data_IF_432318578593
#
_entry.id   IF_432318578593
#
_cell.length_a   1.000
_cell.length_b   1.000
_cell.length_c   1.000
_cell.angle_alpha   90.00
_cell.angle_beta   90.00
_cell.angle_gamma   90.00
#
_symmetry.space_group_name_H-M   'P 1'
#
loop_
_entity.id
_entity.type
_entity.pdbx_description
1 polymer ?
#
# COMPACT_ATOMS: atom_id res chain seq x y z
N UNK A 1 10.94 -8.11 -12.17
CA UNK A 1 12.02 -9.14 -12.09
C UNK A 1 11.42 -10.31 -12.57
N UNK A 2 12.01 -11.46 -12.80
CA UNK A 2 10.96 -12.67 -13.18
C UNK A 2 10.69 -13.40 -11.83
N UNK A 3 9.92 -13.83 -11.69
CA UNK A 3 9.04 -14.72 -11.01
C UNK A 3 9.47 -16.23 -11.88
N UNK A 4 9.60 -17.34 -11.23
CA UNK A 4 10.53 -18.44 -11.49
C UNK A 4 9.73 -19.52 -12.86
N UNK A 5 8.54 -19.09 -13.21
CA UNK A 5 7.60 -20.11 -13.82
C UNK A 5 7.48 -18.69 -15.28
N UNK A 6 8.75 -18.24 -16.27
CA UNK A 6 8.74 -17.74 -16.93
C UNK A 6 7.95 -16.78 -17.77
N UNK A 7 6.88 -16.15 -17.13
CA UNK A 7 6.51 -15.11 -17.47
C UNK A 7 7.67 -13.66 -17.75
N UNK A 8 6.94 -12.93 -18.66
CA UNK A 8 7.63 -11.44 -19.11
C UNK A 8 6.88 -10.72 -17.79
N UNK A 9 7.37 -10.64 -17.04
CA UNK A 9 7.03 -9.64 -15.77
C UNK A 9 7.26 -8.37 -16.16
N UNK A 10 6.41 -7.55 -17.15
CA UNK A 10 6.64 -5.67 -17.15
C UNK A 10 7.05 -5.37 -15.94
N UNK A 11 8.29 -4.24 -16.21
CA UNK A 11 8.83 -3.85 -15.18
C UNK A 11 8.54 -2.57 -14.99
N UNK A 12 7.75 -1.88 -16.16
CA UNK A 12 6.48 -0.71 -16.30
C UNK A 12 5.44 -1.54 -15.50
N UNK A 13 4.91 -0.58 -14.21
CA UNK A 13 3.87 -1.28 -13.04
C UNK A 13 2.62 -0.40 -14.07
N UNK A 14 2.11 -1.55 -14.50
CA UNK A 14 0.39 -0.90 -14.91
C UNK A 14 -0.49 -2.59 -14.42
N UNK A 15 -0.07 -3.44 -14.57
CA UNK A 15 -1.09 -4.44 -14.37
C UNK A 15 0.17 -5.63 -13.95
N UNK A 16 0.45 -6.06 -12.96
CA UNK A 16 1.09 -6.78 -12.22
C UNK A 16 1.37 -7.33 -10.77
N UNK A 17 1.41 -8.52 -10.59
CA UNK A 17 1.93 -8.84 -9.28
C UNK A 17 2.80 -8.86 -8.92
N UNK A 18 3.05 -7.96 -7.35
CA UNK A 18 4.28 -7.76 -6.74
C UNK A 18 4.88 -9.28 -6.09
N UNK A 19 6.05 -9.32 -6.34
CA UNK A 19 6.57 -10.40 -5.18
C UNK A 19 7.00 -10.10 -3.59
N UNK A 20 6.21 -10.46 -2.63
CA UNK A 20 7.49 -10.24 -1.39
C UNK A 20 6.61 -9.51 -0.89
N UNK A 21 5.60 -8.67 -0.73
CA UNK A 21 4.64 -8.04 -0.43
C UNK A 21 3.46 -8.84 0.75
N UNK A 22 4.37 -9.54 2.01
CA UNK A 22 3.68 -10.29 2.74
C UNK A 22 3.04 -9.26 3.90
N UNK A 23 2.47 -7.92 3.21
CA UNK A 23 1.47 -6.81 3.57
C UNK A 23 -0.25 -7.72 2.77
N UNK A 24 -0.74 -8.17 4.23
CA UNK A 24 -2.64 -8.14 3.85
C UNK A 24 -3.02 -6.59 3.51
N UNK A 25 -3.92 -6.38 2.62
CA UNK A 25 -4.35 -5.23 2.63
C UNK A 25 -4.27 -4.31 1.36
N UNK A 26 -4.92 -4.82 0.47
CA UNK A 26 -5.89 -3.67 -0.58
C UNK A 26 -4.71 -3.31 -1.58
N UNK A 27 -5.01 -3.02 -3.31
CA UNK A 27 -4.02 -2.35 -3.95
C UNK A 27 -4.60 -1.13 -4.03
N UNK A 28 -2.49 -1.21 -3.84
CA UNK A 28 -2.28 0.76 -3.68
C UNK A 28 -2.62 1.21 -5.24
N UNK A 29 -3.17 2.46 -5.07
CA UNK A 29 -3.62 3.32 -5.98
C UNK A 29 -3.01 4.44 -6.26
N UNK A 30 -2.34 4.59 -7.40
CA UNK A 30 -1.66 5.64 -7.95
C UNK A 30 -2.53 6.91 -8.34
N UNK A 31 -2.62 8.03 -7.49
CA UNK A 31 -3.75 8.86 -7.64
C UNK A 31 -3.26 9.90 -8.02
N UNK A 32 -1.51 10.37 -8.62
CA UNK A 32 -1.20 11.53 -8.92
C UNK A 32 -0.87 12.59 -8.09
N UNK A 33 0.10 13.53 -7.95
CA UNK A 33 -0.13 14.96 -6.75
C UNK A 33 -1.24 15.25 -6.92
N UNK A 34 -1.84 15.25 -5.50
CA UNK A 34 -3.24 15.78 -5.01
C UNK A 34 -4.16 15.06 -6.01
N UNK A 35 -4.11 14.27 -6.15
CA UNK A 35 -5.52 13.78 -6.71
C UNK A 35 -5.51 13.54 -8.46
N UNK A 36 -4.79 14.46 -8.71
CA UNK A 36 -4.44 14.78 -10.48
C UNK A 36 -4.12 14.01 -11.64
N UNK A 37 -3.41 12.49 -10.82
CA UNK A 37 -3.23 12.00 -12.40
C UNK A 37 -4.41 10.89 -13.04
N UNK A 38 -3.65 11.41 -14.26
CA UNK A 38 -4.26 10.68 -15.52
C UNK A 38 -5.34 9.70 -15.22
N UNK A 39 -4.48 8.70 -14.67
CA UNK A 39 -4.85 7.37 -14.41
C UNK A 39 -4.72 6.54 -12.82
N UNK A 40 -6.07 6.33 -12.55
CA UNK A 40 -6.01 5.40 -11.54
C UNK A 40 -5.59 3.55 -11.24
N UNK A 41 -4.01 3.63 -11.42
CA UNK A 41 -3.75 2.15 -11.43
C UNK A 41 -3.94 1.37 -10.09
N UNK A 42 -4.74 0.81 -10.08
CA UNK A 42 -4.54 -0.27 -9.27
C UNK A 42 -3.84 -1.33 -8.88
N UNK A 43 -2.66 -0.90 -8.28
CA UNK A 43 -1.60 -2.41 -7.90
C UNK A 43 -2.64 -3.53 -7.19
N UNK A 44 -2.82 -4.76 -7.43
CA UNK A 44 -3.30 -5.45 -6.33
C UNK A 44 -1.57 -6.24 -6.17
N UNK A 45 -1.28 -6.30 -4.28
CA UNK A 45 -0.36 -7.28 -4.04
C UNK A 45 -0.45 -9.06 -4.86
N UNK A 46 0.35 -8.85 -5.37
CA UNK A 46 0.43 -10.59 -5.58
C UNK A 46 0.14 -11.26 -4.53
N UNK A 47 -0.53 -12.87 -5.36
CA UNK A 47 -0.82 -13.80 -3.95
C UNK A 47 0.49 -14.04 -3.58
N UNK A 48 0.57 -14.54 -1.97
CA UNK A 48 2.03 -14.51 -1.53
C UNK A 48 2.54 -16.20 -2.62
N UNK A 49 3.95 -15.75 -3.05
CA UNK A 49 5.08 -16.35 -4.07
C UNK A 49 4.62 -18.08 -4.12
N UNK A 50 4.75 -18.68 -2.82
CA UNK A 50 4.47 -20.04 -3.15
C UNK A 50 3.38 -20.82 -3.84
N UNK A 51 1.87 -19.96 -3.31
CA UNK A 51 0.81 -20.31 -3.91
C UNK A 51 0.82 -20.27 -5.69
N UNK A 52 1.38 -19.47 -6.27
CA UNK A 52 1.69 -19.03 -7.62
C UNK A 52 2.46 -20.75 -8.25
N UNK A 53 3.90 -20.26 -7.39
CA UNK A 53 4.55 -22.04 -7.99
C UNK A 53 3.95 -23.21 -8.05
N UNK A 54 3.31 -23.72 -6.78
CA UNK A 54 2.49 -24.75 -6.59
C UNK A 54 1.10 -25.06 -7.15
N UNK A 55 0.24 -23.76 -8.18
CA UNK A 55 -0.85 -24.01 -9.02
C UNK A 55 -0.07 -24.43 -10.27
N UNK A 56 0.76 -24.21 -10.72
CA UNK A 56 1.01 -24.02 -12.39
C UNK A 56 0.81 -25.14 -12.89
N UNK A 57 1.46 -25.93 -14.29
CA UNK A 57 1.97 -26.80 -14.63
C UNK A 57 2.63 -27.60 -13.81
N UNK A 58 3.54 -27.04 -13.25
CA UNK A 58 4.54 -28.34 -12.56
C UNK A 58 4.04 -28.98 -11.46
N UNK A 59 3.51 -28.93 -10.93
CA UNK A 59 2.86 -30.12 -9.41
C UNK A 59 1.86 -31.12 -10.45
N UNK A 60 1.63 -31.01 -11.80
CA UNK A 60 1.11 -32.03 -12.76
C UNK A 60 1.86 -32.63 -13.17
N UNK A 61 3.16 -31.83 -13.59
CA UNK A 61 4.47 -33.02 -13.97
C UNK A 61 5.28 -33.84 -13.29
N UNK A 62 5.15 -32.98 -11.41
CA UNK A 62 5.60 -33.60 -10.48
C UNK A 62 4.90 -34.72 -10.04
N UNK A 63 3.61 -35.10 -10.28
CA UNK A 63 2.57 -35.75 -10.03
C UNK A 63 2.64 -37.13 -10.86
N UNK A 64 3.05 -36.65 -12.04
CA UNK A 64 2.91 -37.34 -13.17
C UNK A 64 4.69 -38.50 -12.66
N UNK A 65 5.26 -37.64 -12.68
CA UNK A 65 7.04 -38.11 -13.00
C UNK A 65 7.00 -39.24 -11.05
N UNK A 66 6.49 -38.72 -10.25
CA UNK A 66 5.83 -39.42 -9.13
C UNK A 66 5.28 -41.17 -9.18
N UNK A 67 4.31 -40.90 -9.60
CA UNK A 67 3.86 -42.08 -10.20
C UNK A 67 4.42 -42.86 -11.49
N UNK A 68 5.14 -42.17 -12.50
CA UNK A 68 5.77 -43.56 -12.98
C UNK A 68 7.29 -43.78 -12.56
N UNK A 69 7.49 -43.47 -11.16
CA UNK A 69 8.70 -43.35 -10.76
C UNK A 69 8.32 -44.61 -9.26
N UNK A 70 7.04 -45.02 -9.81
CA UNK A 70 6.54 -45.65 -8.16
C UNK A 70 6.53 -44.81 -6.89
N UNK A 71 6.59 -43.84 -6.33
CA UNK A 71 6.90 -42.61 -5.90
C UNK A 71 5.33 -42.25 -5.39
N UNK A 72 4.49 -43.25 -4.83
CA UNK A 72 2.94 -42.73 -4.41
C UNK A 72 3.28 -41.54 -3.98
N UNK A 73 4.12 -41.85 -2.48
CA UNK A 73 3.83 -40.73 -1.36
C UNK A 73 4.61 -39.56 -2.14
N UNK A 74 5.21 -39.05 -2.74
CA UNK A 74 5.46 -38.01 -3.38
C UNK A 74 4.51 -37.68 -4.52
N UNK A 75 3.98 -38.57 -5.22
CA UNK A 75 3.39 -38.03 -5.76
C UNK A 75 1.32 -37.17 -5.16
N UNK A 76 1.28 -38.23 -4.16
CA UNK A 76 0.47 -37.50 -3.19
C UNK A 76 0.73 -36.09 -2.39
N UNK A 77 1.97 -35.63 -1.91
CA UNK A 77 2.08 -34.61 -1.70
C UNK A 77 2.15 -33.40 -2.26
N UNK A 78 2.78 -33.82 -3.64
CA UNK A 78 2.59 -32.52 -4.58
C UNK A 78 1.32 -32.34 -5.43
N UNK A 79 0.29 -33.69 -4.86
CA UNK A 79 -1.47 -33.19 -5.46
C UNK A 79 -1.97 -32.65 -4.13
N UNK A 80 -1.84 -32.71 -2.90
CA UNK A 80 -2.64 -32.35 -1.64
C UNK A 80 -1.82 -31.13 -1.61
N UNK A 81 -0.87 -30.51 -2.35
CA UNK A 81 -0.28 -29.25 -2.26
C UNK A 81 -0.97 -28.39 -2.87
N UNK A 82 -0.85 -28.71 -4.12
CA UNK A 82 -2.07 -27.90 -5.31
C UNK A 82 -3.51 -28.18 -4.83
N UNK A 83 -3.84 -28.74 -4.62
CA UNK A 83 -5.30 -28.69 -3.68
C UNK A 83 -5.99 -27.57 -2.51
N UNK A 84 -4.52 -27.45 -1.63
CA UNK A 84 -4.46 -25.98 -0.51
C UNK A 84 -4.36 -24.90 -1.12
N UNK A 85 -3.46 -25.12 -2.62
CA UNK A 85 -2.88 -24.05 -3.40
C UNK A 85 -4.52 -22.91 -3.61
N UNK A 86 -5.14 -24.34 -4.54
CA UNK A 86 -6.52 -23.57 -4.62
C UNK A 86 -7.49 -23.42 -3.92
N UNK A 87 -7.52 -24.12 -3.10
CA UNK A 87 -8.71 -23.61 -1.40
C UNK A 87 -7.83 -21.75 -1.04
N UNK A 88 -6.67 -21.94 -0.78
CA UNK A 88 -6.23 -20.37 -0.77
C UNK A 88 -6.48 -19.65 -1.69
N UNK A 89 -6.49 -19.95 -3.14
CA UNK A 89 -7.13 -18.77 -3.61
C UNK A 89 -7.84 -18.48 -4.11
N UNK A 90 -9.49 -19.87 -3.93
CA UNK A 90 -10.52 -19.31 -3.49
C UNK A 90 -10.98 -18.49 -2.45
N UNK A 91 -9.97 -18.30 -1.42
CA UNK A 91 -10.36 -18.15 -0.29
C UNK A 91 -9.79 -16.44 -0.55
N UNK A 92 -9.08 -16.08 -1.22
CA UNK A 92 -8.40 -14.61 -1.51
C UNK A 92 -9.17 -13.87 -2.61
N UNK A 93 -10.18 -14.52 -3.26
CA UNK A 93 -10.97 -14.39 -4.29
C UNK A 93 -11.48 -12.53 -3.37
N UNK A 94 -12.20 -11.82 -4.76
CA UNK A 94 -12.53 -10.49 -3.77
C UNK A 94 -14.19 -11.08 -3.34
N UNK A 95 -14.85 -10.16 -2.54
CA UNK A 95 -15.77 -10.33 -2.11
C UNK A 95 -16.87 -10.44 -3.02
N UNK A 96 -17.62 -11.61 -2.52
CA UNK A 96 -18.62 -12.29 -3.53
C UNK A 96 -19.79 -11.24 -3.62
N UNK A 97 -20.42 -10.49 -4.64
CA UNK A 97 -21.67 -9.91 -4.75
C UNK A 97 -22.72 -10.97 -3.61
N UNK A 98 -22.87 -12.10 -4.26
CA UNK A 98 -23.91 -13.38 -3.84
C UNK A 98 -23.94 -14.36 -3.31
N UNK A 99 -24.48 -14.88 -2.79
CA UNK A 99 -24.21 -15.98 -2.14
C UNK A 99 -23.92 -17.28 -2.74
N UNK A 100 -23.19 -18.09 -3.10
CA UNK A 100 -22.45 -19.66 -3.62
C UNK A 100 -23.14 -20.57 -3.16
N UNK A 101 -24.01 -21.48 -3.49
CA UNK A 101 -24.26 -22.88 -3.05
C UNK A 101 -23.18 -23.86 -3.16
N UNK A 102 -23.31 -24.75 -2.32
CA UNK A 102 -21.80 -26.00 -2.38
C UNK A 102 -21.59 -26.20 -3.84
N UNK A 103 -22.15 -26.76 -4.29
CA UNK A 103 -22.23 -27.21 -6.01
C UNK A 103 -21.15 -26.14 -6.33
N UNK A 104 -21.42 -24.26 -6.38
CA UNK A 104 -21.07 -23.45 -6.89
C UNK A 104 -19.36 -23.49 -6.11
N UNK A 105 -19.72 -23.82 -5.09
CA UNK A 105 -18.29 -23.53 -3.96
C UNK A 105 -17.34 -24.31 -4.77
N UNK A 106 -18.12 -26.09 -5.04
CA UNK A 106 -16.86 -26.76 -5.70
C UNK A 106 -16.34 -26.84 -6.95
N UNK A 107 -17.73 -25.94 -8.02
CA UNK A 107 -16.93 -25.53 -9.46
C UNK A 107 -15.79 -24.26 -8.90
N UNK A 108 -16.14 -23.22 -8.25
CA UNK A 108 -14.64 -22.20 -8.21
C UNK A 108 -13.65 -22.73 -7.85
N UNK A 109 -13.73 -23.55 -6.46
CA UNK A 109 -12.35 -24.33 -6.53
C UNK A 109 -11.71 -25.30 -7.29
N UNK A 110 -12.82 -25.70 -8.17
CA UNK A 110 -12.33 -26.23 -9.53
C UNK A 110 -11.43 -25.82 -10.50
N UNK A 111 -12.60 -24.51 -10.62
CA UNK A 111 -11.64 -23.62 -11.29
C UNK A 111 -10.00 -22.94 -11.11
N UNK A 112 -10.53 -22.73 -9.85
CA UNK A 112 -9.33 -22.08 -8.64
C UNK A 112 -7.73 -22.98 -8.92
N UNK A 113 -7.92 -24.69 -9.22
CA UNK A 113 -7.27 -25.73 -9.75
C UNK A 113 -6.51 -25.58 -11.01
N UNK A 114 -7.70 -25.44 -11.98
CA UNK A 114 -7.24 -26.00 -13.10
C UNK A 114 -6.89 -24.72 -14.16
N UNK A 115 -6.98 -23.62 -13.80
CA UNK A 115 -7.22 -22.42 -14.66
C UNK A 115 -5.45 -21.66 -14.50
N UNK A 116 -5.21 -21.97 -13.39
CA UNK A 116 -3.44 -21.79 -13.84
C UNK A 116 -2.54 -22.72 -14.22
N UNK A 117 -2.93 -23.84 -14.60
CA UNK A 117 -2.77 -24.99 -14.93
C UNK A 117 -2.87 -24.87 -16.83
N UNK A 118 -4.19 -25.03 -17.32
CA UNK A 118 -4.71 -24.31 -18.35
C UNK A 118 -3.73 -22.58 -19.08
N UNK A 119 -3.84 -22.24 -18.30
CA UNK A 119 -2.79 -20.32 -18.49
C UNK A 119 -1.73 -20.90 -18.53
N UNK A 120 -0.87 -21.61 -17.76
CA UNK A 120 1.08 -21.90 -17.96
C UNK A 120 1.06 -22.51 -19.07
N UNK A 121 -0.22 -23.75 -19.39
CA UNK A 121 0.30 -24.66 -20.47
C UNK A 121 0.02 -24.01 -21.70
N UNK A 122 -0.83 -22.75 -21.78
CA UNK A 122 -1.51 -22.16 -23.19
C UNK A 122 0.01 -21.32 -23.54
N UNK A 123 0.85 -20.48 -22.41
CA UNK A 123 1.87 -19.67 -22.37
C UNK A 123 3.40 -20.55 -22.75
N UNK A 124 3.12 -21.92 -21.96
CA UNK A 124 4.72 -22.86 -22.51
C UNK A 124 4.27 -23.24 -24.09
N UNK A 125 3.48 -23.35 -24.37
CA UNK A 125 3.40 -23.67 -26.05
C UNK A 125 3.69 -22.41 -26.73
N UNK A 126 2.38 -21.45 -26.37
CA UNK A 126 2.82 -19.87 -26.85
C UNK A 126 4.55 -19.71 -27.42
N UNK A 127 5.40 -20.11 -25.90
CA UNK A 127 7.19 -19.59 -26.18
C UNK A 127 7.60 -20.85 -26.38
N UNK A 128 7.67 -21.82 -27.03
CA UNK A 128 8.01 -23.04 -27.95
C UNK A 128 7.49 -22.53 -29.13
N UNK A 129 5.98 -22.31 -29.75
CA UNK A 129 5.71 -21.63 -31.27
C UNK A 129 6.35 -20.77 -31.80
N UNK A 130 6.54 -19.56 -30.83
CA UNK A 130 7.69 -18.31 -31.16
C UNK A 130 8.59 -18.36 -30.92
N UNK A 131 9.50 -19.43 -30.58
CA UNK A 131 10.71 -19.57 -29.95
C UNK A 131 10.99 -18.43 -28.86
N UNK A 132 10.10 -17.85 -28.38
CA UNK A 132 10.46 -16.92 -27.17
C UNK A 132 10.93 -17.87 -26.07
N UNK A 133 12.48 -17.51 -26.02
CA UNK A 133 13.08 -17.58 -24.84
C UNK A 133 12.77 -16.53 -23.71
N UNK A 134 12.43 -16.70 -22.38
CA UNK A 134 12.46 -16.16 -21.20
C UNK A 134 14.00 -15.31 -20.85
N UNK A 135 13.67 -14.02 -22.09
CA UNK A 135 15.15 -13.30 -21.69
C UNK A 135 14.82 -12.42 -20.24
N UNK A 136 16.19 -12.93 -20.14
CA UNK A 136 16.71 -12.12 -18.45
C UNK A 136 17.12 -10.28 -18.65
N UNK A 137 17.29 -10.41 -19.89
CA UNK A 137 17.27 -9.06 -20.06
C UNK A 137 16.26 -7.76 -20.72
N UNK A 138 15.59 -7.41 -20.66
CA UNK A 138 15.26 -6.36 -20.58
C UNK A 138 15.73 -5.30 -19.79
N UNK A 139 16.55 -4.77 -19.94
CA UNK A 139 16.99 -3.69 -19.67
C UNK A 139 16.33 -2.26 -20.11
N UNK A 140 15.07 -2.40 -19.28
CA UNK A 140 14.16 -1.36 -19.54
C UNK A 140 15.13 -0.45 -18.72
N UNK A 141 15.79 0.42 -18.32
CA UNK A 141 15.81 1.43 -17.40
C UNK A 141 14.64 2.15 -16.91
N UNK A 142 14.73 1.14 -15.69
CA UNK A 142 13.44 1.33 -14.74
C UNK A 142 13.70 3.01 -14.28
N UNK A 143 12.56 3.86 -14.98
CA UNK A 143 12.16 5.16 -14.33
C UNK A 143 12.78 5.48 -12.80
N UNK A 144 13.81 5.97 -12.62
CA UNK A 144 15.09 6.14 -11.44
C UNK A 144 14.10 6.44 -10.52
N UNK A 145 13.90 5.73 -9.12
CA UNK A 145 13.01 5.38 -8.09
C UNK A 145 11.40 5.27 -8.08
N UNK A 146 11.38 3.71 -8.12
CA UNK A 146 10.03 3.68 -7.89
C UNK A 146 9.56 3.91 -6.76
N UNK A 147 8.67 4.65 -5.96
CA UNK A 147 8.44 5.19 -5.12
C UNK A 147 8.53 4.27 -3.48
N UNK A 148 9.39 4.40 -2.72
CA UNK A 148 9.67 3.60 -1.61
C UNK A 148 8.62 3.74 -0.47
N UNK A 149 8.16 2.46 -0.59
CA UNK A 149 7.09 2.53 0.54
C UNK A 149 7.14 3.40 1.94
N UNK A 150 5.82 3.66 2.01
CA UNK A 150 5.81 4.84 3.01
C UNK A 150 7.17 4.20 4.88
N UNK A 151 7.58 4.64 5.28
CA UNK A 151 8.40 4.09 6.25
C UNK A 151 7.59 5.08 7.39
N UNK A 152 7.02 5.60 7.12
CA UNK A 152 5.70 5.95 8.73
C UNK A 152 4.65 5.65 8.47
N UNK A 153 3.88 5.58 10.04
CA UNK A 153 2.53 4.95 9.89
C UNK A 153 2.08 6.18 10.40
N UNK A 154 0.78 6.56 9.53
CA UNK A 154 -0.25 7.66 9.40
C UNK A 154 -1.07 7.51 10.89
N UNK A 155 -1.31 8.49 11.37
CA UNK A 155 -2.14 8.44 12.35
C UNK A 155 -3.10 10.25 11.93
N UNK A 156 -4.47 9.84 12.22
CA UNK A 156 -5.37 11.09 11.47
C UNK A 156 -5.73 12.04 12.38
N UNK A 157 -5.57 13.07 12.91
CA UNK A 157 -4.95 13.89 14.25
C UNK A 157 -6.09 15.08 14.47
N UNK A 158 -7.18 15.70 13.28
CA UNK A 158 -8.31 16.37 13.27
C UNK A 158 -8.31 16.99 11.81
N UNK A 159 -9.41 17.64 11.65
CA UNK A 159 -9.61 17.96 10.28
C UNK A 159 -9.99 19.65 10.32
N UNK A 160 -9.86 20.70 9.29
CA UNK A 160 -9.83 22.03 9.14
C UNK A 160 -10.85 22.13 7.67
N UNK A 161 -11.51 23.19 7.41
CA UNK A 161 -12.47 23.67 6.66
C UNK A 161 -12.31 24.97 6.08
N UNK A 162 -12.08 25.45 4.92
CA UNK A 162 -11.84 26.71 4.28
C UNK A 162 -12.56 26.86 3.48
N UNK A 163 -13.43 28.02 3.59
CA UNK A 163 -14.41 28.45 2.43
C UNK A 163 -13.21 29.73 1.45
N UNK A 164 -13.69 29.55 0.44
CA UNK A 164 -13.55 30.72 -0.72
C UNK A 164 -14.79 30.89 -1.71
N UNK A 165 -14.94 32.81 -1.81
CA UNK A 165 -15.69 33.15 -2.51
C UNK A 165 -15.25 33.80 -4.28
N UNK A 166 -14.03 33.44 -4.13
CA UNK A 166 -13.02 34.12 -5.34
C UNK A 166 -12.05 33.01 -5.94
N UNK A 167 -12.25 31.76 -5.77
CA UNK A 167 -12.09 30.39 -6.33
C UNK A 167 -10.89 30.13 -5.88
N UNK A 168 -10.51 30.15 -4.99
CA UNK A 168 -8.82 29.55 -4.38
C UNK A 168 -9.07 28.68 -4.09
N UNK A 169 -8.12 27.59 -4.23
CA UNK A 169 -8.38 26.56 -4.08
C UNK A 169 -7.03 25.68 -3.01
N UNK A 170 -7.17 24.39 -3.02
CA UNK A 170 -5.75 23.81 -1.91
C UNK A 170 -4.80 24.17 -2.64
N UNK A 171 -4.47 24.39 -3.63
CA UNK A 171 -2.98 24.94 -4.45
C UNK A 171 -2.69 26.11 -3.77
N UNK A 172 -3.08 27.09 -4.08
CA UNK A 172 -2.64 28.58 -3.48
C UNK A 172 -2.20 28.11 -1.42
N UNK A 173 -3.36 27.44 -1.04
CA UNK A 173 -3.31 26.98 0.40
C UNK A 173 -2.32 26.34 0.68
N UNK A 174 -1.93 25.67 -0.26
CA UNK A 174 -0.32 24.24 -0.05
C UNK A 174 0.78 24.86 -0.55
N UNK A 175 0.98 25.96 -1.42
CA UNK A 175 1.80 26.78 -1.77
C UNK A 175 2.50 27.82 -0.22
N UNK A 176 1.27 28.63 0.42
CA UNK A 176 1.44 29.87 1.31
C UNK A 176 2.07 28.49 2.38
N UNK A 177 0.92 27.34 2.65
CA UNK A 177 1.35 27.02 3.96
C UNK A 177 3.02 26.21 3.70
N UNK A 178 3.71 25.89 2.88
CA UNK A 178 5.06 25.11 2.06
C UNK A 178 5.68 26.23 2.26
N UNK A 179 5.44 27.60 1.95
CA UNK A 179 6.69 28.82 2.52
C UNK A 179 6.85 28.71 3.74
N UNK A 180 5.74 29.19 4.53
CA UNK A 180 5.80 29.10 6.22
C UNK A 180 6.48 28.38 6.85
N UNK A 181 6.31 26.85 6.51
CA UNK A 181 6.84 25.98 7.43
C UNK A 181 8.19 25.22 6.47
N UNK A 182 9.43 25.90 7.29
CA UNK A 182 10.57 25.03 6.41
C UNK A 182 10.70 24.06 5.78
N UNK A 183 11.18 22.64 6.53
CA UNK A 183 11.42 21.51 5.69
C UNK A 183 9.88 21.04 5.00
N UNK A 184 9.61 21.06 3.63
CA UNK A 184 8.30 20.72 2.95
C UNK A 184 8.76 19.93 1.98
N UNK A 185 8.13 19.09 2.17
CA UNK A 185 8.05 17.55 0.54
C UNK A 185 6.65 17.69 0.19
N UNK A 186 6.72 17.82 -0.64
CA UNK A 186 5.41 17.48 -1.83
C UNK A 186 4.94 15.95 -2.38
N UNK A 187 3.91 15.79 -2.35
CA UNK A 187 3.28 14.60 -2.34
C UNK A 187 3.68 13.85 -3.96
N UNK A 188 4.43 12.46 -4.01
CA UNK A 188 4.56 12.12 -5.68
C UNK A 188 3.66 11.18 -6.34
N UNK A 189 2.29 10.86 -5.68
CA UNK A 189 1.41 10.54 -6.05
C UNK A 189 0.71 9.39 -5.51
N UNK A 190 2.19 8.86 -5.16
CA UNK A 190 2.15 7.48 -4.27
C UNK A 190 1.48 7.12 -2.55
N UNK A 191 1.74 8.68 -2.41
CA UNK A 191 1.49 8.50 -0.38
C UNK A 191 -0.39 9.37 -0.37
N UNK A 192 -0.64 8.85 0.83
CA UNK A 192 -1.63 9.04 1.29
C UNK A 192 -1.84 10.68 2.02
N UNK A 193 -0.97 11.62 1.41
CA UNK A 193 -0.94 12.29 2.11
C UNK A 193 -0.53 13.96 0.55
N UNK A 194 -0.66 14.88 0.39
CA UNK A 194 -0.32 16.43 -0.12
C UNK A 194 0.97 17.00 0.35
N UNK A 195 1.13 16.96 1.27
CA UNK A 195 2.35 17.90 1.92
C UNK A 195 2.50 16.70 3.31
N UNK A 196 4.34 17.15 3.25
CA UNK A 196 4.92 16.47 4.95
C UNK A 196 5.68 17.77 5.36
N UNK A 197 5.77 17.92 6.54
CA UNK A 197 6.25 19.16 7.24
C UNK A 197 7.65 18.20 7.79
N UNK A 198 8.96 18.65 7.54
CA UNK A 198 9.73 17.89 8.47
C UNK A 198 10.11 16.41 8.39
N UNK A 199 10.27 16.00 6.74
CA UNK A 199 9.88 14.74 6.73
C UNK A 199 11.04 13.60 7.17
N UNK A 200 11.93 14.29 7.27
CA UNK A 200 12.99 13.41 8.45
C UNK A 200 13.31 13.06 9.73
N UNK A 201 11.91 14.00 10.12
CA UNK A 201 11.88 13.72 11.73
C UNK A 201 10.92 12.40 12.07
N UNK A 202 11.16 11.83 13.30
CA UNK A 202 10.93 10.84 13.72
C UNK A 202 8.93 11.43 13.62
N UNK A 203 8.35 12.20 14.29
CA UNK A 203 7.59 12.85 14.23
C UNK A 203 7.08 13.62 13.03
N UNK A 204 6.70 13.49 12.03
CA UNK A 204 6.20 14.85 11.16
C UNK A 204 4.44 14.84 10.84
N UNK A 205 4.35 16.60 11.13
CA UNK A 205 3.16 16.50 10.41
C UNK A 205 3.35 16.34 9.19
N UNK A 206 1.93 16.31 8.61
CA UNK A 206 1.25 16.26 7.49
C UNK A 206 -0.22 16.37 6.80
N UNK A 207 -0.37 16.94 5.94
CA UNK A 207 -1.96 17.33 5.26
C UNK A 207 -2.31 16.69 4.21
N UNK A 208 -3.41 16.07 4.08
CA UNK A 208 -4.39 15.92 3.09
C UNK A 208 -5.55 16.90 2.71
N UNK A 209 -5.82 17.03 1.45
CA UNK A 209 -6.67 18.33 1.02
C UNK A 209 -7.34 18.01 -0.14
N UNK A 210 -8.55 18.55 0.17
CA UNK A 210 -9.58 18.45 -1.02
C UNK A 210 -10.57 19.90 -0.83
N UNK A 211 -10.56 20.18 -2.34
CA UNK A 211 -11.06 20.90 -2.98
C UNK A 211 -12.40 20.65 -3.35
N UNK A 212 -13.60 21.51 -2.87
CA UNK A 212 -15.16 21.02 -3.13
C UNK A 212 -15.63 22.17 -4.27
N UNK A 213 -15.60 22.09 -5.64
CA UNK A 213 -16.22 23.43 -6.34
C UNK A 213 -17.96 23.53 -5.84
N UNK A 214 -18.31 24.36 -5.81
CA UNK A 214 -19.72 24.96 -5.98
C UNK A 214 -20.40 25.77 -6.86
N UNK A 215 -19.68 26.16 -7.77
CA UNK A 215 -19.74 27.18 -8.70
C UNK A 215 -20.20 28.55 -8.72
N UNK A 216 -19.84 29.59 -9.65
CA UNK A 216 -19.52 30.79 -9.45
C UNK A 216 -18.52 31.15 -8.60
N UNK A 217 -17.57 30.46 -8.50
CA UNK A 217 -16.41 30.89 -8.18
C UNK A 217 -16.03 30.18 -6.59
N UNK A 218 -17.24 29.70 -5.95
CA UNK A 218 -17.27 29.04 -4.89
C UNK A 218 -16.96 27.75 -4.41
N UNK A 219 -16.04 27.78 -3.48
CA UNK A 219 -15.26 26.53 -3.31
C UNK A 219 -14.71 26.11 -1.61
N UNK A 220 -15.03 25.11 -1.09
CA UNK A 220 -14.87 24.96 0.41
C UNK A 220 -13.27 23.72 -0.05
N UNK A 221 -12.37 24.23 0.45
CA UNK A 221 -11.13 23.28 0.97
C UNK A 221 -10.95 22.76 2.20
N UNK A 222 -10.86 21.43 2.40
CA UNK A 222 -10.80 20.74 3.68
C UNK A 222 -9.70 19.79 3.48
N UNK A 223 -9.10 20.25 4.49
CA UNK A 223 -7.97 20.01 5.14
C UNK A 223 -7.59 18.80 6.23
N UNK A 224 -7.26 17.78 6.34
CA UNK A 224 -7.10 16.80 7.12
C UNK A 224 -5.61 16.32 7.71
N UNK A 225 -5.68 16.52 8.83
CA UNK A 225 -4.28 17.05 9.72
C UNK A 225 -3.71 15.45 9.86
N UNK A 226 -2.69 15.54 9.83
CA UNK A 226 -2.06 13.92 9.67
C UNK A 226 -0.85 13.89 11.15
N UNK A 227 -0.51 12.90 11.64
CA UNK A 227 1.01 12.84 12.05
C UNK A 227 1.35 11.78 11.49
N UNK A 228 2.80 11.52 10.88
CA UNK A 228 3.48 10.44 10.77
C UNK A 228 4.70 10.42 11.62
N UNK A 229 4.82 8.91 11.80
CA UNK A 229 5.28 8.57 12.53
C UNK A 229 6.22 7.19 12.34
N UNK A 230 7.39 7.02 12.56
CA UNK A 230 8.54 6.26 12.34
C UNK A 230 8.11 5.44 13.29
N UNK A 231 8.30 3.90 12.45
CA UNK A 231 7.66 2.48 13.27
C UNK A 231 8.77 2.04 14.49
N UNK A 232 10.25 2.16 14.50
CA UNK A 232 10.95 2.43 15.65
C UNK A 232 10.57 3.54 16.79
N UNK A 233 9.26 4.55 16.72
CA UNK A 233 9.12 5.09 17.78
C UNK A 233 8.36 4.13 18.37
N UNK A 234 7.22 3.17 17.90
CA UNK A 234 6.52 2.14 18.16
C UNK A 234 7.06 0.94 18.75
N UNK A 235 7.86 0.37 18.50
CA UNK A 235 8.76 -0.23 18.83
C UNK A 235 9.71 0.21 20.43
N UNK A 236 10.21 1.28 20.51
CA UNK A 236 10.82 2.28 21.33
C UNK A 236 9.65 2.18 22.99
N UNK A 237 8.66 2.52 22.42
CA UNK A 237 7.47 2.86 23.21
C UNK A 237 7.10 1.50 24.06
N UNK A 238 6.61 0.54 23.03
CA UNK A 238 6.47 -1.13 23.20
C UNK A 238 7.68 -1.26 24.40
N UNK A 239 9.10 -1.43 24.43
CA UNK A 239 10.11 -1.62 25.05
C UNK A 239 9.27 -0.98 26.40
N UNK A 240 9.61 0.67 26.60
CA UNK A 240 9.20 1.48 27.66
C UNK A 240 8.78 0.07 28.54
N UNK A 241 6.88 -0.11 27.74
CA UNK A 241 5.99 -0.26 28.40
C UNK A 241 6.01 -1.84 28.80
N UNK A 242 7.20 -2.36 28.38
CA UNK A 242 7.60 -4.28 28.75
C UNK A 242 8.17 -4.11 29.59
N UNK A 243 8.75 -2.92 29.99
CA UNK A 243 10.12 -2.89 30.50
C UNK A 243 9.49 -2.12 32.42
N UNK A 244 8.55 -1.26 31.75
CA UNK A 244 7.63 -0.78 32.82
C UNK A 244 7.04 -1.99 33.65
N UNK A 245 6.56 -2.84 32.78
CA UNK A 245 5.75 -4.34 33.69
C UNK A 245 6.72 -5.32 34.27
N UNK A 246 7.71 -5.52 34.03
CA UNK A 246 8.48 -6.40 34.88
C UNK A 246 9.76 -5.74 36.10
N UNK A 247 9.91 -4.05 35.95
CA UNK A 247 10.50 -3.30 36.74
C UNK A 247 10.19 -2.77 37.64
N UNK A 248 10.54 -2.55 38.70
CA UNK A 248 10.29 -1.56 39.74
C UNK A 248 9.62 -0.25 39.72
N UNK A 249 9.03 0.42 40.51
CA UNK A 249 8.67 2.00 40.50
C UNK A 249 9.32 2.55 39.27
N UNK A 250 10.76 2.62 39.86
CA UNK A 250 11.58 3.87 38.84
C UNK A 250 11.32 3.30 37.21
N UNK A 251 11.15 2.30 36.90
CA UNK A 251 11.03 1.64 35.58
C UNK A 251 9.68 2.31 35.05
N UNK A 252 8.92 2.21 35.58
CA UNK A 252 7.29 2.95 35.42
C UNK A 252 7.42 4.45 35.18
N UNK A 253 8.18 5.15 36.40
CA UNK A 253 8.42 6.32 36.07
C UNK A 253 8.91 6.76 34.79
N UNK A 254 10.29 6.11 34.75
CA UNK A 254 10.63 6.17 33.51
C UNK A 254 10.19 6.13 32.27
N UNK A 255 9.62 5.48 31.86
CA UNK A 255 8.41 4.96 31.12
C UNK A 255 7.22 5.57 30.81
N UNK A 256 7.26 6.33 31.72
CA UNK A 256 5.44 7.22 31.67
C UNK A 256 6.10 8.68 31.18
N UNK A 257 7.41 9.15 31.33
CA UNK A 257 8.32 10.57 30.98
C UNK A 257 8.54 9.86 29.97
N UNK A 258 8.66 8.81 29.49
CA UNK A 258 9.38 8.53 27.38
C UNK A 258 8.01 8.80 27.50
N UNK A 259 6.68 8.45 27.45
CA UNK A 259 5.24 7.88 26.72
C UNK A 259 5.01 9.71 26.59
N UNK A 260 5.22 10.67 27.57
CA UNK A 260 4.57 12.05 28.10
C UNK A 260 5.46 13.20 26.80
N UNK A 261 6.86 12.65 26.82
CA UNK A 261 7.64 13.32 25.97
C UNK A 261 7.26 13.03 23.99
N UNK A 262 7.49 11.65 24.18
CA UNK A 262 6.60 11.96 22.71
C UNK A 262 5.31 12.33 22.45
N UNK A 263 4.61 11.99 23.08
CA UNK A 263 2.77 12.45 23.26
C UNK A 263 2.95 14.21 22.77
N UNK A 264 3.45 14.67 24.10
CA UNK A 264 4.05 16.65 24.03
C UNK A 264 4.80 16.86 22.82
N UNK A 265 5.93 16.35 21.95
CA UNK A 265 6.31 16.36 20.87
C UNK A 265 5.54 16.31 19.83
N UNK A 266 4.52 14.96 19.74
CA UNK A 266 3.36 15.52 18.47
C UNK A 266 2.39 16.18 18.69
N UNK A 267 1.82 16.61 20.49
CA UNK A 267 1.03 17.88 20.46
C UNK A 267 1.56 19.12 20.31
N UNK A 268 3.14 19.27 20.23
CA UNK A 268 3.48 20.24 20.04
C UNK A 268 3.71 20.95 18.13
N UNK A 269 3.95 19.99 17.77
CA UNK A 269 4.47 19.78 16.29
C UNK A 269 3.20 19.77 15.23
N UNK A 270 1.40 18.89 16.15
CA UNK A 270 0.54 19.12 15.49
C UNK A 270 0.16 20.48 15.93
N UNK A 271 -0.10 21.24 16.93
CA UNK A 271 -0.30 22.81 17.27
C UNK A 271 0.65 23.78 16.12
N UNK A 272 1.60 23.30 16.24
CA UNK A 272 2.24 24.36 15.04
C UNK A 272 1.94 24.27 13.36
N UNK A 273 1.63 23.08 13.25
CA UNK A 273 0.78 23.07 12.15
C UNK A 273 -0.10 23.64 11.62
N UNK A 274 -1.02 23.25 12.75
CA UNK A 274 -2.72 24.15 12.84
C UNK A 274 -2.38 25.75 12.62
N UNK A 275 -1.56 26.48 13.83
CA UNK A 275 -1.32 27.48 13.40
C UNK A 275 -0.83 28.39 12.30
N UNK A 276 0.00 27.56 11.91
CA UNK A 276 0.72 28.13 10.22
C UNK A 276 -0.35 27.77 8.98
N UNK A 277 -1.24 26.50 9.20
CA UNK A 277 -2.21 26.46 8.00
C UNK A 277 -3.21 27.54 8.19
N UNK A 278 -3.54 28.30 9.61
CA UNK A 278 -4.68 29.14 9.28
C UNK A 278 -4.13 30.48 9.04
N UNK A 279 -2.18 31.07 9.34
CA UNK A 279 -1.67 31.80 8.91
C UNK A 279 -1.49 31.56 6.95
N UNK A 280 -1.46 30.75 6.70
CA UNK A 280 -1.38 30.54 5.08
C UNK A 280 -3.21 30.58 4.60
N UNK A 281 -3.92 30.53 5.20
CA UNK A 281 -5.31 30.47 4.81
C UNK A 281 -5.63 31.68 4.60
N UNK A 282 -4.96 32.64 5.78
CA UNK A 282 -5.48 34.14 5.96
C UNK A 282 -4.81 34.67 5.30
N UNK A 283 -3.39 34.43 4.90
CA UNK A 283 -2.46 35.39 3.35
C UNK A 283 -3.34 34.40 2.07
N UNK A 284 -4.03 33.87 2.17
CA UNK A 284 -4.27 33.36 0.42
C UNK A 284 -6.19 34.19 0.69
N UNK A 285 -6.70 34.04 1.78
CA UNK A 285 -7.87 35.11 1.88
C UNK A 285 -8.99 34.09 2.00
N UNK A 286 -8.59 32.65 2.68
CA UNK A 286 -9.92 31.46 2.77
C UNK A 286 -10.05 31.57 4.46
N UNK A 287 -11.68 31.73 4.32
CA UNK A 287 -12.56 32.01 5.62
C UNK A 287 -12.68 30.57 6.21
N UNK A 288 -12.58 30.68 7.59
CA UNK A 288 -13.33 29.26 8.36
C UNK A 288 -15.03 29.63 7.82
N UNK A 289 -15.91 28.27 7.54
CA UNK A 289 -16.78 28.45 7.41
C UNK A 289 -17.50 28.24 9.15
N UNK A 290 -18.90 29.35 9.28
CA UNK A 290 -18.79 29.01 10.49
C UNK A 290 -19.42 27.48 11.03
#
# INVERSE_FOLDING_TARGET
GLGGGGGARWGGRIYGETVGDLSSGGGRVFHGPLGMGLFQGLYQAGGGWVVEWLSGVLWVVLVLLGLVLGEWKWAGAWLVMALVAAWARMRRQPVRPFALSPQQLGWLWGLCLVQPVVREWARLRGMVAYRARPGGGADVAEPSALPRPPRKATLRCGERAYWSTAGKDRHLLLEALAAQVGAWRWDDGWRRFDGEVSPEAWISPAVLTVTEYHGGGRCLTRVRLLLRVRWWVFLGLGLALGWATGGGVMAVVVALGVIVSVVAVALRRRGRLEVALDAAARQVGLVRPE
#
